data_IF_421075162145
#
_entry.id   IF_421075162145
#
_cell.length_a   1.000
_cell.length_b   1.000
_cell.length_c   1.000
_cell.angle_alpha   90.00
_cell.angle_beta   90.00
_cell.angle_gamma   90.00
#
_symmetry.space_group_name_H-M   'P 1'
#
loop_
_entity.id
_entity.type
_entity.pdbx_description
1 polymer ?
#
# COMPACT_ATOMS: atom_id res chain seq x y z
N UNK A 1 28.88 16.16 -4.67
CA UNK A 1 27.45 15.77 -3.92
C UNK A 1 27.36 14.94 -3.51
N UNK A 2 26.24 14.39 -4.48
CA UNK A 2 26.06 12.18 -4.69
C UNK A 2 26.70 11.52 -5.39
N UNK A 3 26.95 11.11 -5.04
CA UNK A 3 27.91 9.66 -6.07
C UNK A 3 27.07 7.96 -5.67
N UNK A 4 28.34 7.03 -6.57
CA UNK A 4 27.88 5.78 -7.06
C UNK A 4 28.19 5.23 -5.65
N UNK A 5 28.10 3.95 -5.34
CA UNK A 5 28.69 3.08 -4.46
C UNK A 5 29.11 2.01 -5.87
N UNK A 6 29.70 0.56 -4.78
CA UNK A 6 29.83 -0.18 -5.62
C UNK A 6 28.90 -1.51 -5.45
N UNK A 7 27.89 -0.69 -5.49
CA UNK A 7 26.85 -1.88 -5.39
C UNK A 7 26.34 -2.68 -6.56
N UNK A 8 26.56 -4.07 -7.09
CA UNK A 8 26.63 -4.62 -8.58
C UNK A 8 25.35 -4.39 -9.12
N UNK A 9 23.51 -4.36 -8.10
CA UNK A 9 22.93 -3.98 -8.82
C UNK A 9 23.04 -2.66 -9.50
N UNK A 10 23.05 -1.76 -8.56
CA UNK A 10 23.13 -0.21 -8.78
C UNK A 10 24.10 -0.20 -9.79
N UNK A 11 25.10 -0.71 -10.09
CA UNK A 11 25.90 -0.48 -11.10
C UNK A 11 25.23 -0.97 -12.65
N UNK A 12 24.75 -1.56 -12.52
CA UNK A 12 23.65 -2.47 -13.80
C UNK A 12 22.73 -1.22 -14.30
N UNK A 13 21.74 -1.11 -13.12
CA UNK A 13 21.27 0.23 -13.21
C UNK A 13 21.19 1.53 -13.66
N UNK A 14 22.36 2.05 -13.71
CA UNK A 14 23.30 2.63 -14.26
C UNK A 14 22.54 3.06 -15.74
N UNK A 15 23.37 1.88 -16.51
CA UNK A 15 23.49 1.34 -17.50
C UNK A 15 21.86 1.43 -18.44
N UNK A 16 21.41 0.36 -17.57
CA UNK A 16 19.66 0.38 -18.04
C UNK A 16 18.58 0.98 -18.54
N UNK A 17 18.81 2.26 -17.18
CA UNK A 17 17.44 3.02 -17.37
C UNK A 17 17.61 4.41 -18.50
N UNK A 18 18.86 4.41 -19.15
CA UNK A 18 19.25 5.29 -20.44
C UNK A 18 18.98 4.50 -21.58
N UNK A 19 19.51 3.05 -21.59
CA UNK A 19 19.61 2.41 -22.61
C UNK A 19 18.03 2.16 -23.42
N UNK A 20 17.11 2.14 -22.58
CA UNK A 20 15.93 1.92 -22.44
C UNK A 20 14.64 2.75 -22.93
N UNK A 21 15.41 3.78 -22.88
CA UNK A 21 14.92 5.36 -23.04
C UNK A 21 14.94 5.06 -24.38
N UNK A 22 15.69 4.75 -25.37
CA UNK A 22 16.25 5.00 -27.09
C UNK A 22 14.64 4.26 -27.38
N UNK A 23 14.40 3.18 -27.22
CA UNK A 23 13.27 2.56 -27.78
C UNK A 23 11.77 3.13 -27.15
N UNK A 24 11.92 2.86 -25.82
CA UNK A 24 10.86 3.61 -25.70
C UNK A 24 10.16 5.07 -25.66
N UNK A 25 11.13 5.62 -25.44
CA UNK A 25 11.10 7.30 -25.74
C UNK A 25 11.50 7.53 -27.16
N UNK A 26 11.60 6.76 -28.19
CA UNK A 26 11.96 7.38 -29.57
C UNK A 26 13.28 7.56 -30.18
N UNK A 27 14.14 7.75 -28.96
CA UNK A 27 15.84 8.35 -29.61
C UNK A 27 16.02 8.92 -28.52
N UNK A 28 17.70 9.15 -28.52
CA UNK A 28 18.38 10.10 -27.67
C UNK A 28 17.53 11.32 -27.09
N UNK A 29 16.80 11.82 -27.91
CA UNK A 29 16.75 13.32 -27.56
C UNK A 29 15.18 13.10 -26.67
N UNK A 30 15.50 12.24 -25.53
CA UNK A 30 14.06 12.14 -24.24
C UNK A 30 14.43 13.00 -23.41
N UNK A 31 15.36 13.61 -23.22
CA UNK A 31 15.52 14.21 -22.52
C UNK A 31 14.78 16.37 -22.41
N UNK A 32 14.59 15.88 -24.20
CA UNK A 32 14.07 17.25 -24.27
C UNK A 32 12.32 16.87 -24.36
N UNK A 33 12.05 16.01 -24.28
CA UNK A 33 10.59 16.14 -23.82
C UNK A 33 10.47 17.01 -22.44
N UNK A 34 8.91 17.81 -22.39
CA UNK A 34 9.00 19.04 -21.61
C UNK A 34 9.02 18.64 -20.13
N UNK A 35 8.35 17.10 -19.80
CA UNK A 35 8.38 16.98 -18.46
C UNK A 35 9.70 15.97 -18.15
N UNK A 36 11.02 15.98 -18.77
CA UNK A 36 12.17 15.18 -18.36
C UNK A 36 13.31 16.60 -18.51
N UNK A 37 12.85 17.66 -18.99
CA UNK A 37 13.64 18.87 -19.37
C UNK A 37 14.47 19.40 -18.29
N UNK A 38 15.59 19.91 -17.79
CA UNK A 38 16.24 20.66 -17.09
C UNK A 38 15.59 21.92 -17.26
N UNK A 39 15.11 22.25 -15.91
CA UNK A 39 15.01 23.81 -15.51
C UNK A 39 16.29 24.76 -15.75
N UNK A 40 17.31 24.04 -15.59
CA UNK A 40 18.64 24.67 -15.81
C UNK A 40 19.27 24.45 -17.33
N UNK A 41 19.86 25.57 -17.64
CA UNK A 41 20.04 25.45 -19.23
C UNK A 41 21.23 24.54 -18.95
N UNK A 42 21.43 23.99 -20.37
CA UNK A 42 21.95 22.76 -20.86
C UNK A 42 22.74 23.13 -21.79
N UNK A 43 24.06 23.08 -21.86
CA UNK A 43 24.96 23.76 -23.15
C UNK A 43 25.81 22.45 -23.28
N UNK A 44 26.04 21.68 -24.70
CA UNK A 44 27.14 20.41 -24.61
C UNK A 44 27.02 20.22 -26.00
N UNK A 45 28.17 19.32 -26.37
CA UNK A 45 28.38 19.34 -27.85
C UNK A 45 27.37 17.78 -28.86
N UNK A 46 26.24 17.46 -28.05
CA UNK A 46 25.52 16.73 -28.74
C UNK A 46 24.85 17.09 -29.65
N UNK A 47 24.71 16.48 -30.81
CA UNK A 47 23.32 17.26 -32.09
C UNK A 47 22.58 15.65 -32.27
N UNK A 48 22.01 16.18 -33.23
CA UNK A 48 20.63 15.53 -33.98
C UNK A 48 20.21 14.35 -33.11
N UNK A 49 19.78 13.07 -33.93
CA UNK A 49 18.45 12.20 -32.98
C UNK A 49 17.61 12.53 -33.50
N UNK A 50 16.89 11.07 -33.27
CA UNK A 50 15.06 11.46 -33.90
C UNK A 50 14.47 12.76 -33.17
N UNK A 51 13.46 13.24 -33.29
CA UNK A 51 12.90 14.64 -32.79
C UNK A 51 13.60 15.50 -31.92
N UNK A 52 14.87 15.75 -32.51
CA UNK A 52 15.43 17.25 -31.74
C UNK A 52 14.73 18.61 -31.74
N UNK A 53 14.26 18.73 -30.56
CA UNK A 53 13.43 20.22 -30.79
C UNK A 53 14.42 21.33 -30.38
N UNK A 54 16.05 21.21 -29.50
CA UNK A 54 16.15 22.26 -29.97
C UNK A 54 17.77 22.60 -30.73
N UNK A 55 17.44 23.90 -31.40
CA UNK A 55 18.22 24.67 -32.34
C UNK A 55 19.57 25.18 -31.62
N UNK A 56 20.35 24.61 -31.74
CA UNK A 56 21.63 24.69 -31.69
C UNK A 56 22.39 25.70 -32.73
N UNK A 57 23.05 27.27 -32.21
CA UNK A 57 23.20 28.23 -32.97
C UNK A 57 25.07 27.97 -33.11
N UNK A 58 25.42 28.53 -34.26
CA UNK A 58 27.15 28.25 -34.54
C UNK A 58 27.56 27.02 -35.28
N UNK A 59 29.12 27.33 -35.40
CA UNK A 59 29.55 26.14 -36.16
C UNK A 59 30.30 25.18 -35.69
N UNK A 60 30.16 24.77 -34.26
CA UNK A 60 31.10 23.94 -33.82
C UNK A 60 30.54 23.32 -32.64
N UNK A 61 30.36 22.04 -32.59
CA UNK A 61 30.37 20.63 -32.29
C UNK A 61 31.07 19.62 -31.74
N UNK A 62 32.33 20.48 -31.38
CA UNK A 62 33.23 19.33 -30.66
C UNK A 62 34.39 20.65 -29.59
N UNK A 63 34.79 19.68 -28.86
CA UNK A 63 35.60 20.19 -27.78
C UNK A 63 37.22 19.39 -28.12
N UNK A 64 38.22 20.16 -28.30
CA UNK A 64 38.26 21.24 -27.66
C UNK A 64 38.33 22.27 -29.08
N UNK A 65 37.98 23.44 -29.48
CA UNK A 65 37.69 24.20 -30.18
C UNK A 65 38.60 25.76 -30.08
N UNK A 66 38.74 26.49 -31.15
CA UNK A 66 39.11 27.46 -31.65
C UNK A 66 37.84 28.69 -32.32
N UNK A 67 37.35 27.77 -33.02
CA UNK A 67 36.05 28.29 -33.99
C UNK A 67 35.23 29.33 -33.11
N UNK A 68 34.81 28.78 -31.77
CA UNK A 68 34.17 29.36 -30.93
C UNK A 68 34.66 29.35 -29.52
N UNK A 69 35.88 29.87 -29.34
CA UNK A 69 36.81 30.57 -28.43
C UNK A 69 36.71 29.64 -27.24
N UNK A 70 36.55 28.35 -27.35
CA UNK A 70 36.31 27.14 -26.58
C UNK A 70 34.93 26.62 -25.12
N UNK A 71 33.67 27.82 -26.11
CA UNK A 71 32.49 27.40 -25.80
C UNK A 71 31.55 25.80 -25.99
N UNK A 72 31.39 25.49 -25.58
CA UNK A 72 30.62 25.38 -24.07
C UNK A 72 32.22 25.08 -23.32
N UNK A 73 32.93 25.67 -22.09
CA UNK A 73 33.55 25.03 -21.12
C UNK A 73 33.53 24.44 -19.77
N UNK A 74 34.15 23.39 -19.95
CA UNK A 74 34.34 22.60 -18.19
C UNK A 74 34.12 23.54 -17.28
N UNK A 75 33.56 23.07 -16.38
CA UNK A 75 33.22 23.82 -15.46
C UNK A 75 34.60 23.51 -14.58
N UNK A 76 35.16 22.65 -14.26
CA UNK A 76 36.81 22.29 -13.52
C UNK A 76 35.98 21.52 -12.37
N UNK A 77 37.08 21.02 -11.85
CA UNK A 77 36.51 20.25 -10.73
C UNK A 77 35.64 21.06 -9.24
N UNK A 78 35.93 22.24 -9.29
CA UNK A 78 34.90 22.82 -8.27
C UNK A 78 33.69 22.95 -8.39
N UNK A 79 33.34 22.91 -9.52
CA UNK A 79 31.90 23.09 -9.98
C UNK A 79 31.21 22.43 -11.03
N UNK A 80 31.58 21.41 -11.23
CA UNK A 80 31.68 20.32 -12.20
C UNK A 80 31.43 18.88 -11.54
N UNK A 81 31.00 18.09 -11.84
CA UNK A 81 30.77 16.57 -11.19
C UNK A 81 32.30 15.77 -11.48
N UNK A 82 32.81 15.16 -9.85
CA UNK A 82 34.31 14.64 -9.96
C UNK A 82 33.46 13.42 -9.34
N UNK A 83 33.87 12.28 -9.52
CA UNK A 83 33.14 11.05 -8.35
C UNK A 83 34.24 10.99 -7.07
N UNK A 84 34.03 10.55 -6.41
CA UNK A 84 35.16 10.47 -5.08
C UNK A 84 36.00 9.94 -5.46
N UNK A 85 37.50 9.78 -5.21
CA UNK A 85 38.40 9.01 -5.24
C UNK A 85 38.43 7.84 -4.40
N UNK A 86 37.29 7.00 -4.80
CA UNK A 86 38.08 5.45 -3.97
C UNK A 86 38.92 5.37 -3.59
N UNK A 87 39.46 4.56 -2.67
CA UNK A 87 40.58 4.50 -2.42
C UNK A 87 39.93 2.79 -2.17
N UNK A 88 40.30 2.82 -4.25
CA UNK A 88 40.89 1.26 -4.26
C UNK A 88 42.43 1.04 -3.21
N UNK A 89 42.34 0.54 -2.11
CA UNK A 89 43.07 -0.32 -1.38
C UNK A 89 43.55 -1.35 -2.16
N UNK A 90 44.19 -1.24 -3.14
CA UNK A 90 45.10 -2.12 -4.38
C UNK A 90 46.09 -2.76 -3.32
N UNK A 91 45.60 -4.26 -2.61
CA UNK A 91 46.05 -4.68 -2.41
C UNK A 91 46.06 -5.77 -3.70
N UNK A 92 46.91 -5.71 -4.31
CA UNK A 92 47.73 -6.56 -5.11
C UNK A 92 46.46 -7.53 -6.30
N UNK A 93 45.59 -7.03 -6.99
CA UNK A 93 45.00 -8.09 -7.94
C UNK A 93 43.48 -8.11 -7.05
N UNK A 94 42.62 -7.45 -7.81
CA UNK A 94 41.32 -8.04 -7.89
C UNK A 94 41.17 -8.07 -9.64
N UNK A 95 41.16 -9.47 -9.80
CA UNK A 95 41.48 -10.10 -10.77
C UNK A 95 39.45 -9.18 -11.53
N UNK A 96 39.64 -9.07 -12.75
CA UNK A 96 38.27 -8.97 -13.72
C UNK A 96 37.89 -10.43 -13.05
N UNK A 97 37.07 -10.65 -11.94
CA UNK A 97 36.03 -11.68 -12.11
C UNK A 97 34.69 -11.59 -12.53
N UNK A 98 33.75 -12.77 -12.89
CA UNK A 98 32.12 -12.73 -12.20
C UNK A 98 31.75 -13.50 -11.10
N UNK A 99 32.37 -12.46 -9.98
CA UNK A 99 32.42 -13.48 -8.74
C UNK A 99 30.82 -13.39 -7.88
N UNK A 100 30.65 -14.33 -7.09
CA UNK A 100 29.58 -14.08 -5.79
C UNK A 100 30.14 -13.50 -4.58
N UNK A 101 30.65 -11.88 -3.86
CA UNK A 101 31.23 -12.06 -3.00
C UNK A 101 30.54 -12.29 -1.36
N UNK A 102 31.23 -13.31 -0.98
CA UNK A 102 30.68 -13.96 0.33
C UNK A 102 30.20 -13.34 0.95
N UNK A 103 30.12 -12.42 1.46
CA UNK A 103 29.54 -11.59 2.23
C UNK A 103 28.14 -11.41 1.87
N UNK A 104 27.50 -11.04 0.82
CA UNK A 104 26.13 -11.62 -0.40
C UNK A 104 25.47 -13.03 -0.10
N UNK A 105 26.49 -14.04 0.47
CA UNK A 105 25.95 -15.00 0.76
C UNK A 105 24.68 -15.63 2.04
N UNK A 106 24.57 -14.27 2.78
CA UNK A 106 23.74 -14.30 3.82
C UNK A 106 22.14 -14.16 3.05
N UNK A 107 21.30 -15.00 3.01
CA UNK A 107 20.10 -14.84 2.48
C UNK A 107 19.18 -15.11 3.56
N UNK A 108 19.52 -14.88 4.37
CA UNK A 108 17.77 -15.54 5.92
C UNK A 108 18.23 -14.58 7.31
N UNK A 109 19.47 -14.02 7.27
CA UNK A 109 19.06 -13.32 8.47
C UNK A 109 18.61 -12.43 8.31
N UNK A 110 18.41 -11.23 7.27
CA UNK A 110 17.15 -10.36 7.22
C UNK A 110 15.79 -10.62 6.79
N UNK A 111 15.58 -11.59 6.50
CA UNK A 111 14.33 -12.19 6.45
C UNK A 111 13.78 -12.77 7.47
N UNK A 112 14.74 -13.24 9.12
CA UNK A 112 14.52 -13.17 9.62
C UNK A 112 13.98 -12.65 10.98
N UNK A 113 14.95 -11.42 10.86
CA UNK A 113 14.96 -10.35 11.35
C UNK A 113 13.25 -9.32 11.11
N UNK A 114 13.30 -9.46 9.98
CA UNK A 114 12.08 -8.81 8.91
C UNK A 114 10.73 -9.78 9.95
N UNK A 115 10.61 -11.18 9.39
CA UNK A 115 9.69 -11.70 10.03
C UNK A 115 9.33 -11.50 11.30
N UNK A 116 10.47 -11.53 12.90
CA UNK A 116 10.56 -11.26 13.72
C UNK A 116 10.06 -9.89 14.48
N UNK A 117 9.94 -9.17 13.26
CA UNK A 117 9.20 -7.95 13.84
C UNK A 117 8.15 -7.14 13.60
N UNK A 118 7.48 -8.42 12.74
CA UNK A 118 6.00 -8.21 12.99
C UNK A 118 5.60 -8.53 13.90
N UNK A 119 4.19 -7.94 14.12
CA UNK A 119 3.16 -7.84 14.76
C UNK A 119 2.01 -9.85 14.57
N UNK A 120 1.54 -10.33 15.43
CA UNK A 120 0.94 -11.80 15.22
C UNK A 120 0.02 -11.79 14.21
N UNK A 121 -0.47 -10.31 13.68
CA UNK A 121 -1.43 -10.13 12.97
C UNK A 121 -1.00 -9.66 11.38
N UNK A 122 0.31 -9.37 10.87
CA UNK A 122 1.36 -9.40 10.08
C UNK A 122 1.79 -10.26 9.83
N UNK A 123 2.56 -11.15 10.72
CA UNK A 123 2.73 -12.62 10.65
C UNK A 123 2.03 -13.90 9.69
N UNK A 124 0.45 -13.33 10.31
CA UNK A 124 -0.55 -14.43 9.69
C UNK A 124 -1.00 -14.06 8.38
N UNK A 125 -1.09 -12.89 8.32
CA UNK A 125 -1.24 -12.00 6.35
C UNK A 125 0.18 -12.49 5.76
N UNK A 126 1.39 -12.45 6.39
CA UNK A 126 2.34 -13.02 5.92
C UNK A 126 2.11 -14.69 5.34
N UNK A 127 1.79 -15.58 6.24
CA UNK A 127 1.39 -16.69 5.82
C UNK A 127 0.68 -16.78 5.30
N UNK A 128 -0.73 -16.27 5.12
CA UNK A 128 -2.10 -16.02 4.21
C UNK A 128 -1.25 -15.61 3.04
N UNK A 129 -0.74 -14.83 2.91
CA UNK A 129 -0.02 -14.77 1.33
C UNK A 129 0.94 -15.44 0.51
N UNK A 130 1.39 -15.66 1.54
CA UNK A 130 2.44 -17.19 0.80
C UNK A 130 1.57 -18.44 0.33
N UNK A 131 0.72 -19.06 1.18
CA UNK A 131 -0.31 -19.76 1.35
C UNK A 131 -1.26 -19.41 -0.19
N UNK A 132 -1.57 -18.00 -0.19
CA UNK A 132 -2.75 -18.04 -1.50
C UNK A 132 -1.64 -17.73 -2.74
N UNK A 133 -0.34 -17.41 -2.63
CA UNK A 133 0.37 -17.26 -4.00
C UNK A 133 0.96 -18.92 -4.28
N UNK A 134 1.39 -19.73 -3.94
CA UNK A 134 1.45 -21.12 -3.54
C UNK A 134 0.53 -22.36 -4.06
N UNK A 135 -0.33 -21.83 -3.37
CA UNK A 135 -1.76 -22.05 -4.15
C UNK A 135 -2.00 -22.34 -5.46
N UNK A 136 -1.80 -21.13 -5.93
CA UNK A 136 -2.16 -21.41 -7.78
C UNK A 136 -0.69 -21.60 -8.26
N UNK A 137 0.39 -22.54 -7.46
CA UNK A 137 1.32 -22.85 -8.31
C UNK A 137 1.08 -24.16 -8.73
N UNK A 138 0.89 -24.77 -9.56
CA UNK A 138 0.26 -25.78 -10.05
C UNK A 138 1.30 -26.93 -9.71
N UNK A 139 2.37 -27.07 -9.75
CA UNK A 139 4.08 -27.76 -9.47
C UNK A 139 4.55 -27.94 -8.30
N UNK A 140 3.70 -28.80 -7.69
CA UNK A 140 3.61 -29.67 -6.02
C UNK A 140 5.39 -29.31 -5.46
N UNK A 141 6.30 -29.72 -5.95
CA UNK A 141 7.93 -29.59 -5.88
C UNK A 141 8.14 -28.41 -5.64
N UNK A 142 7.78 -27.06 -6.47
CA UNK A 142 7.73 -25.74 -6.19
C UNK A 142 7.19 -25.48 -5.03
N UNK A 143 6.37 -25.53 -4.31
CA UNK A 143 5.56 -25.37 -3.22
C UNK A 143 6.97 -25.82 -1.94
N UNK A 144 6.80 -27.14 -2.00
CA UNK A 144 7.44 -27.62 -1.15
C UNK A 144 8.96 -26.98 -0.76
N UNK A 145 9.49 -26.92 -2.15
CA UNK A 145 11.00 -26.31 -2.33
C UNK A 145 10.94 -24.55 -1.49
N UNK A 146 9.96 -24.07 -1.50
CA UNK A 146 9.18 -22.89 -1.13
C UNK A 146 9.32 -22.80 0.33
N UNK A 147 8.57 -23.65 0.57
CA UNK A 147 8.60 -24.13 2.14
C UNK A 147 9.27 -24.57 3.06
N UNK A 148 10.43 -25.61 2.40
CA UNK A 148 11.68 -25.45 2.87
C UNK A 148 12.53 -24.50 3.13
N UNK A 149 12.49 -23.61 2.18
CA UNK A 149 13.57 -22.88 2.24
C UNK A 149 13.08 -21.29 3.15
N UNK A 150 11.30 -21.46 3.48
CA UNK A 150 10.32 -20.62 4.71
C UNK A 150 11.41 -20.80 6.06
N UNK A 151 11.88 -22.69 6.40
CA UNK A 151 12.28 -23.32 7.41
C UNK A 151 13.60 -22.24 7.48
N UNK A 152 14.11 -22.01 6.79
CA UNK A 152 15.50 -21.15 7.06
C UNK A 152 15.15 -19.88 7.89
N UNK A 153 14.13 -19.34 8.09
CA UNK A 153 13.15 -17.81 8.45
C UNK A 153 12.54 -18.27 9.56
N UNK A 154 11.95 -19.04 9.64
CA UNK A 154 11.03 -19.44 10.59
C UNK A 154 10.47 -20.55 10.47
N UNK A 155 10.38 -22.04 11.46
CA UNK A 155 10.00 -23.39 11.65
C UNK A 155 8.26 -22.84 11.37
N UNK A 156 7.95 -22.11 12.41
CA UNK A 156 6.38 -21.16 12.53
C UNK A 156 5.23 -21.38 11.22
N UNK A 157 6.38 -20.13 10.90
CA UNK A 157 6.12 -19.68 9.22
C UNK A 157 5.80 -20.66 8.71
N UNK A 158 6.76 -21.80 8.36
CA UNK A 158 7.08 -22.83 7.10
C UNK A 158 5.78 -24.08 7.32
N UNK A 159 5.65 -24.26 8.39
CA UNK A 159 4.54 -25.17 9.28
C UNK A 159 3.26 -24.62 8.80
N UNK A 160 2.89 -23.42 9.15
CA UNK A 160 1.45 -22.83 9.10
C UNK A 160 1.29 -22.51 7.50
N UNK A 161 1.85 -22.70 6.23
CA UNK A 161 2.07 -22.68 5.07
C UNK A 161 1.66 -23.79 4.42
N UNK A 162 3.12 -24.79 5.05
CA UNK A 162 2.80 -26.43 4.70
C UNK A 162 1.57 -26.82 4.87
N UNK A 163 0.69 -26.26 6.04
CA UNK A 163 -0.51 -27.10 6.76
C UNK A 163 -1.59 -26.53 6.11
N UNK A 164 -1.70 -25.19 5.77
CA UNK A 164 -2.61 -24.19 4.39
C UNK A 164 -2.17 -24.46 3.00
N UNK A 165 -1.48 -25.72 2.80
CA UNK A 165 -1.37 -26.30 1.39
C UNK A 165 -1.36 -27.69 1.54
N UNK A 166 -1.76 -28.01 2.08
CA UNK A 166 -2.26 -29.70 2.44
C UNK A 166 -0.56 -30.29 2.38
N UNK A 167 0.12 -29.87 2.62
CA UNK A 167 1.82 -30.75 2.79
C UNK A 167 2.36 -31.07 4.43
N UNK A 168 1.69 -32.58 4.08
CA UNK A 168 1.76 -33.49 5.17
C UNK A 168 3.10 -33.92 6.14
N UNK A 169 4.06 -33.57 5.04
CA UNK A 169 5.56 -33.43 5.34
C UNK A 169 5.73 -32.56 5.06
N UNK A 170 6.74 -32.03 6.23
CA UNK A 170 7.49 -30.76 6.31
C UNK A 170 9.17 -31.35 5.75
N UNK A 171 9.35 -30.81 4.04
CA UNK A 171 10.24 -30.96 3.53
C UNK A 171 11.66 -30.31 4.65
N UNK A 172 12.89 -30.99 4.00
CA UNK A 172 14.11 -30.71 5.02
C UNK A 172 14.31 -29.02 4.27
N UNK A 173 15.22 -28.86 5.27
CA UNK A 173 15.45 -27.15 5.14
C UNK A 173 16.56 -26.79 3.84
N UNK A 174 16.56 -25.95 3.25
CA UNK A 174 17.19 -25.61 1.99
C UNK A 174 18.41 -25.30 2.80
N UNK A 175 19.85 -25.91 1.96
CA UNK A 175 21.30 -25.92 2.32
C UNK A 175 21.42 -24.36 2.29
N UNK A 176 22.61 -24.04 3.36
CA UNK A 176 22.06 -22.58 3.64
C UNK A 176 23.98 -22.29 2.63
N UNK A 177 23.43 -20.99 1.91
CA UNK A 177 24.77 -20.99 1.14
C UNK A 177 26.32 -20.23 2.04
N UNK A 178 25.57 -20.14 3.12
CA UNK A 178 26.85 -19.63 4.49
C UNK A 178 26.49 -20.81 5.09
N UNK A 179 27.71 -21.33 6.01
CA UNK A 179 27.42 -23.16 6.54
C UNK A 179 27.19 -22.45 7.71
N UNK A 180 27.73 -21.13 8.19
CA UNK A 180 28.02 -20.36 9.30
C UNK A 180 27.87 -18.39 9.42
N UNK A 181 26.27 -18.06 9.26
CA UNK A 181 26.04 -16.49 8.96
C UNK A 181 26.67 -15.71 9.86
N UNK A 182 26.98 -14.39 10.08
CA UNK A 182 27.35 -14.11 11.01
C UNK A 182 26.00 -13.54 12.36
N UNK A 183 26.35 -13.63 13.24
CA UNK A 183 25.29 -13.44 14.50
C UNK A 183 24.98 -12.46 13.81
N UNK A 184 23.61 -11.81 14.10
CA UNK A 184 22.78 -10.63 14.11
C UNK A 184 22.99 -9.73 15.57
N UNK A 185 23.73 -8.84 14.89
CA UNK A 185 23.26 -7.38 16.42
C UNK A 185 21.83 -7.65 16.78
N UNK A 186 20.89 -7.46 15.23
CA UNK A 186 19.47 -6.54 15.87
C UNK A 186 18.86 -8.42 15.27
N UNK A 187 18.33 -8.79 16.63
CA UNK A 187 17.17 -9.78 16.36
C UNK A 187 15.48 -9.21 15.71
N UNK A 188 15.10 -8.30 16.04
CA UNK A 188 13.90 -7.77 16.67
C UNK A 188 14.01 -5.98 16.18
N UNK A 189 13.06 -5.77 15.24
CA UNK A 189 13.46 -4.24 14.95
C UNK A 189 11.51 -3.51 14.61
N UNK A 190 11.23 -2.94 15.43
CA UNK A 190 9.98 -2.73 15.85
C UNK A 190 9.38 -2.03 14.47
N UNK A 191 10.48 -1.10 14.28
CA UNK A 191 10.65 -0.19 12.76
C UNK A 191 9.84 -0.81 11.67
N UNK A 192 10.16 -1.83 11.25
CA UNK A 192 9.90 -2.77 10.21
C UNK A 192 8.66 -3.18 10.06
N UNK A 193 7.58 -3.40 10.84
CA UNK A 193 6.17 -3.54 11.51
C UNK A 193 5.46 -1.81 10.96
N UNK A 194 4.14 -2.24 9.87
CA UNK A 194 3.74 -1.15 9.68
C UNK A 194 2.57 -0.69 10.73
N UNK A 195 2.07 -1.22 11.72
CA UNK A 195 1.78 -1.31 12.93
C UNK A 195 2.46 -0.58 14.15
N UNK A 196 3.87 -0.50 14.00
CA UNK A 196 4.91 0.62 15.03
C UNK A 196 5.14 2.25 14.28
N UNK A 197 4.08 2.24 13.21
CA UNK A 197 3.94 3.42 12.67
C UNK A 197 2.81 3.85 12.28
N UNK A 198 1.77 4.19 13.00
CA UNK A 198 0.52 4.51 13.20
C UNK A 198 0.25 5.50 12.33
N UNK A 199 1.44 6.84 12.11
CA UNK A 199 1.14 7.52 11.49
C UNK A 199 0.95 8.85 12.72
N UNK A 200 0.26 10.25 12.14
CA UNK A 200 -0.21 11.47 12.96
C UNK A 200 -1.79 11.05 13.70
N UNK A 201 -1.76 9.70 13.64
CA UNK A 201 -3.72 9.10 13.68
C UNK A 201 -4.43 10.22 12.59
N UNK A 202 -4.29 10.80 11.89
CA UNK A 202 -4.97 11.96 10.79
C UNK A 202 -6.17 11.12 10.01
N UNK A 203 -7.35 11.50 9.76
CA UNK A 203 -8.40 10.43 8.79
C UNK A 203 -8.49 11.26 7.63
N UNK A 204 -7.68 12.21 7.28
CA UNK A 204 -7.79 13.56 5.99
C UNK A 204 -7.32 11.94 4.96
N UNK A 205 -8.28 12.50 3.69
CA UNK A 205 -8.37 11.95 2.70
C UNK A 205 -9.18 10.43 3.02
N UNK A 206 -9.53 9.93 4.23
CA UNK A 206 -10.29 8.75 3.99
C UNK A 206 -11.43 8.91 3.06
N UNK A 207 -11.68 7.93 2.42
CA UNK A 207 -13.44 7.85 1.81
C UNK A 207 -14.40 7.45 3.04
N UNK A 208 -15.29 7.49 2.75
CA UNK A 208 -16.18 6.69 4.15
C UNK A 208 -17.36 7.06 3.39
N UNK A 209 -17.95 6.01 3.26
CA UNK A 209 -19.79 5.70 2.85
C UNK A 209 -20.57 5.86 4.01
N UNK A 210 -21.51 6.95 3.73
CA UNK A 210 -22.63 6.78 4.54
C UNK A 210 -24.10 6.52 3.81
N UNK A 211 -24.68 5.63 3.72
CA UNK A 211 -25.63 4.88 3.53
C UNK A 211 -26.59 5.67 3.05
N UNK A 212 -27.57 5.98 2.17
CA UNK A 212 -29.06 6.58 2.28
C UNK A 212 -29.93 5.75 1.35
N UNK A 213 -31.46 6.29 1.59
CA UNK A 213 -32.36 5.28 0.74
C UNK A 213 -33.75 6.17 1.10
N UNK A 214 -34.46 6.01 0.40
CA UNK A 214 -35.96 6.64 0.01
C UNK A 214 -36.53 6.46 1.93
N UNK A 215 -36.60 7.71 3.08
CA UNK A 215 -37.11 7.28 3.67
C UNK A 215 -35.91 7.53 5.14
N UNK A 216 -34.74 7.53 4.96
CA UNK A 216 -33.62 8.08 5.77
C UNK A 216 -33.91 9.52 6.70
N UNK A 217 -33.24 9.29 7.79
CA UNK A 217 -33.53 10.55 8.32
C UNK A 217 -32.28 11.80 8.43
N UNK A 218 -32.70 12.65 7.60
CA UNK A 218 -31.47 13.86 7.05
C UNK A 218 -30.82 14.45 7.96
N UNK A 219 -31.28 14.60 9.24
CA UNK A 219 -30.41 15.84 10.31
C UNK A 219 -29.06 14.54 10.96
N UNK A 220 -29.10 13.29 10.88
CA UNK A 220 -28.05 12.64 11.19
C UNK A 220 -27.23 12.31 10.53
N UNK A 221 -27.58 11.90 9.13
CA UNK A 221 -26.63 12.01 7.74
C UNK A 221 -26.09 13.62 7.29
N UNK A 222 -26.70 14.49 7.51
CA UNK A 222 -25.89 15.67 7.61
C UNK A 222 -25.04 16.39 8.63
N UNK A 223 -25.12 16.25 10.11
CA UNK A 223 -24.40 16.54 10.69
C UNK A 223 -22.91 15.18 10.97
N UNK A 224 -23.67 14.42 11.14
CA UNK A 224 -22.14 13.48 10.35
C UNK A 224 -20.96 13.93 9.15
N UNK A 225 -21.81 14.41 8.01
CA UNK A 225 -21.02 14.59 7.00
C UNK A 225 -20.05 15.87 7.24
N UNK A 226 -20.91 16.61 7.81
CA UNK A 226 -20.34 17.68 8.22
C UNK A 226 -19.23 17.93 9.54
N UNK A 227 -19.62 16.98 10.01
CA UNK A 227 -18.19 16.47 11.05
C UNK A 227 -17.03 16.31 10.31
N UNK A 228 -17.40 14.89 9.14
CA UNK A 228 -16.13 14.16 8.41
C UNK A 228 -15.37 15.29 7.75
N UNK A 229 -16.38 16.17 6.88
CA UNK A 229 -15.60 17.10 6.29
C UNK A 229 -13.96 18.12 7.09
N UNK A 230 -14.94 18.59 8.12
CA UNK A 230 -14.05 19.27 9.29
C UNK A 230 -12.35 18.39 9.78
N UNK A 231 -12.81 17.16 9.55
CA UNK A 231 -11.17 16.33 9.22
C UNK A 231 -10.74 16.05 8.55
N UNK A 232 -11.28 16.89 7.19
CA UNK A 232 -10.46 16.63 5.97
C UNK A 232 -10.88 15.18 5.24
N UNK A 233 -12.09 14.51 6.05
CA UNK A 233 -12.24 13.27 5.47
C UNK A 233 -12.78 13.63 3.49
N UNK A 234 -13.15 12.72 3.08
CA UNK A 234 -14.17 12.42 2.09
C UNK A 234 -15.39 11.75 2.17
N UNK A 235 -16.62 12.30 2.73
CA UNK A 235 -17.91 11.44 2.88
C UNK A 235 -18.30 11.63 1.49
N UNK A 236 -18.83 10.12 1.49
CA UNK A 236 -19.79 9.80 0.33
C UNK A 236 -21.63 9.29 0.71
N UNK A 237 -22.33 9.93 -0.03
CA UNK A 237 -23.72 9.60 0.23
C UNK A 237 -23.72 8.50 -1.00
N UNK A 238 -24.20 7.29 -0.56
CA UNK A 238 -24.11 6.27 -1.17
C UNK A 238 -25.72 5.29 -1.35
N UNK A 239 -26.17 5.51 -1.96
CA UNK A 239 -27.67 5.02 -2.32
C UNK A 239 -28.01 4.02 -3.42
N UNK A 240 -29.10 3.37 -3.36
CA UNK A 240 -29.42 2.15 -4.28
C UNK A 240 -29.11 2.76 -5.48
N UNK A 241 -29.17 3.98 -5.96
CA UNK A 241 -29.13 4.56 -7.02
C UNK A 241 -28.85 6.62 -6.65
N UNK A 242 -28.02 6.70 -7.66
CA UNK A 242 -27.12 7.78 -8.04
C UNK A 242 -28.22 8.71 -8.13
N UNK A 243 -28.25 9.85 -7.33
CA UNK A 243 -29.30 11.65 -7.58
C UNK A 243 -29.71 11.68 -6.31
N UNK A 244 -31.15 12.40 -6.59
CA UNK A 244 -32.73 12.62 -5.06
C UNK A 244 -32.66 11.57 -4.75
N UNK A 245 -32.28 11.30 -3.25
CA UNK A 245 -33.25 10.35 -2.66
C UNK A 245 -34.39 10.91 -1.06
N UNK A 246 -35.33 11.17 -1.50
CA UNK A 246 -36.72 11.41 -0.72
C UNK A 246 -36.37 11.42 0.84
N UNK A 247 -35.89 12.19 2.19
CA UNK A 247 -35.72 11.90 3.24
C UNK A 247 -37.22 11.92 4.05
N UNK A 248 -37.29 11.39 5.40
CA UNK A 248 -38.18 10.85 6.17
C UNK A 248 -38.88 12.34 7.01
N UNK A 249 -38.16 13.27 6.68
CA UNK A 249 -38.59 15.21 6.77
C UNK A 249 -39.48 15.52 5.67
N UNK A 250 -39.24 14.84 4.67
CA UNK A 250 -39.69 15.90 3.14
C UNK A 250 -38.77 15.99 2.28
N UNK A 251 -37.09 16.62 3.07
CA UNK A 251 -36.60 16.80 2.00
C UNK A 251 -35.58 15.94 1.20
N UNK A 252 -34.96 16.46 0.38
CA UNK A 252 -33.83 15.23 -0.17
C UNK A 252 -32.15 15.68 -0.25
N UNK A 253 -31.53 14.45 -0.05
CA UNK A 253 -29.88 14.35 0.16
C UNK A 253 -29.92 13.53 -1.66
N UNK A 254 -28.58 14.03 -2.07
CA UNK A 254 -28.29 13.86 -2.86
C UNK A 254 -26.95 12.56 -3.13
N UNK A 255 -27.33 11.39 -3.51
CA UNK A 255 -26.55 10.52 -3.67
C UNK A 255 -25.26 10.48 -4.85
N UNK A 256 -24.43 10.25 -4.95
CA UNK A 256 -23.22 10.74 -5.44
C UNK A 256 -22.68 9.27 -5.64
N UNK A 257 -23.09 8.27 -5.10
CA UNK A 257 -22.20 7.22 -5.73
C UNK A 257 -23.88 6.25 -5.36
N UNK A 258 -23.44 4.80 -5.53
CA UNK A 258 -24.78 4.03 -5.65
C UNK A 258 -24.04 2.41 -5.06
N UNK A 259 -24.78 2.03 -3.93
CA UNK A 259 -24.48 0.50 -4.04
C UNK A 259 -23.63 -0.30 -5.11
N UNK A 260 -24.26 0.12 -6.36
CA UNK A 260 -23.65 -1.06 -7.61
C UNK A 260 -22.51 -0.44 -7.93
N UNK A 261 -22.28 0.67 -7.97
CA UNK A 261 -21.16 1.42 -8.53
C UNK A 261 -19.84 1.81 -8.11
N UNK A 262 -20.14 1.88 -6.65
CA UNK A 262 -18.63 2.14 -5.50
C UNK A 262 -19.05 0.81 -4.74
N UNK A 263 -18.55 -0.22 -4.76
CA UNK A 263 -19.38 -1.58 -3.96
C UNK A 263 -17.94 -1.23 -2.36
N UNK A 264 -18.72 -1.89 -1.15
CA UNK A 264 -18.13 -1.15 0.01
C UNK A 264 -16.42 -1.19 -0.01
N UNK A 265 -15.93 -2.38 -0.57
CA UNK A 265 -14.44 -1.97 -0.37
C UNK A 265 -13.43 -1.45 -0.83
N UNK A 266 -13.98 -0.13 -1.51
CA UNK A 266 -13.62 0.99 -2.34
C UNK A 266 -13.58 1.90 -0.85
N UNK A 267 -13.95 1.73 0.06
CA UNK A 267 -14.37 3.08 1.46
C UNK A 267 -13.26 2.18 2.74
N UNK A 268 -12.60 3.48 3.23
CA UNK A 268 -12.02 3.02 5.02
C UNK A 268 -13.64 2.72 5.71
N UNK A 269 -14.07 3.25 5.67
CA UNK A 269 -15.02 2.96 6.77
C UNK A 269 -16.70 3.14 6.64
N UNK A 270 -17.73 3.00 7.24
CA UNK A 270 -19.15 2.86 6.63
C UNK A 270 -19.91 3.22 7.63
N UNK A 271 -21.20 4.14 7.23
CA UNK A 271 -21.83 5.10 8.36
C UNK A 271 -23.44 4.12 7.94
N UNK A 272 -24.32 3.18 8.35
CA UNK A 272 -25.57 2.83 8.62
C UNK A 272 -26.97 3.73 9.12
N UNK A 273 -27.53 4.49 8.12
CA UNK A 273 -28.26 5.49 9.22
C UNK A 273 -29.65 5.46 9.80
N UNK A 274 -29.83 6.23 10.15
CA UNK A 274 -31.35 6.04 10.90
C UNK A 274 -32.55 6.32 10.48
N UNK A 275 -33.62 5.72 10.49
CA UNK A 275 -35.10 6.42 9.95
C UNK A 275 -35.59 4.88 9.34
N UNK A 276 -36.31 4.54 9.46
CA UNK A 276 -37.37 3.33 9.57
C UNK A 276 -37.75 2.57 8.15
N UNK A 277 -37.93 3.32 7.55
CA UNK A 277 -38.30 3.67 6.04
C UNK A 277 -37.24 2.82 4.83
N UNK A 278 -35.95 4.35 5.38
CA UNK A 278 -34.85 4.13 4.90
C UNK A 278 -34.14 2.37 5.28
N UNK A 279 -33.96 2.40 6.13
CA UNK A 279 -33.21 0.76 7.16
C UNK A 279 -34.38 -0.32 6.26
N UNK A 280 -35.78 -0.35 5.96
CA UNK A 280 -36.18 -0.80 5.38
C UNK A 280 -35.88 -0.99 3.27
N UNK A 281 -35.79 0.12 3.03
CA UNK A 281 -35.45 -0.46 1.84
C UNK A 281 -33.96 -0.99 1.25
N UNK A 282 -32.82 -0.10 2.04
CA UNK A 282 -31.78 -0.43 2.48
C UNK A 282 -31.63 -2.25 3.07
N UNK A 283 -32.62 -2.93 3.51
CA UNK A 283 -32.75 -4.06 3.75
C UNK A 283 -33.61 -4.48 2.92
N UNK A 284 -34.25 -3.94 1.63
CA UNK A 284 -34.38 -4.58 0.42
C UNK A 284 -33.59 -5.06 -0.70
N UNK A 285 -32.23 -4.26 -0.45
CA UNK A 285 -31.55 -4.03 -1.64
C UNK A 285 -30.38 -5.34 -1.32
N UNK A 286 -30.33 -5.87 -2.42
CA UNK A 286 -29.30 -7.19 -2.16
C UNK A 286 -28.20 -6.86 -1.75
N UNK A 287 -27.52 -5.71 -2.78
CA UNK A 287 -26.01 -5.00 -2.37
C UNK A 287 -25.89 -4.61 -0.85
N UNK A 288 -26.48 -4.45 -0.11
CA UNK A 288 -26.75 -4.12 1.16
C UNK A 288 -25.77 -4.56 2.42
N UNK A 289 -26.17 -6.15 2.03
CA UNK A 289 -26.05 -6.83 2.74
C UNK A 289 -23.95 -7.37 2.13
N UNK A 290 -23.88 -7.62 1.13
CA UNK A 290 -22.66 -7.21 0.99
C UNK A 290 -21.64 -6.30 1.14
N UNK A 291 -22.06 -5.04 1.08
CA UNK A 291 -21.54 -3.88 1.38
C UNK A 291 -21.11 -3.67 2.88
N UNK A 292 -22.32 -3.80 3.82
CA UNK A 292 -22.08 -4.19 4.83
C UNK A 292 -20.83 -5.66 6.07
N UNK A 293 -21.24 -6.04 5.08
CA UNK A 293 -20.45 -7.77 5.06
C UNK A 293 -18.84 -7.60 4.84
N UNK A 294 -18.25 -7.10 2.98
CA UNK A 294 -17.23 -6.38 3.18
C UNK A 294 -16.62 -5.41 3.88
N UNK A 295 -17.17 -4.69 4.66
CA UNK A 295 -16.63 -3.79 5.52
C UNK A 295 -16.53 -4.32 6.93
N UNK A 296 -16.84 -5.45 6.91
CA UNK A 296 -16.91 -5.96 8.59
C UNK A 296 -15.75 -6.96 8.78
N UNK A 297 -15.90 -7.64 7.26
CA UNK A 297 -14.60 -8.81 7.19
C UNK A 297 -13.44 -8.16 6.64
N UNK A 298 -13.22 -6.92 6.14
CA UNK A 298 -12.14 -6.19 6.20
C UNK A 298 -11.36 -5.33 7.38
N UNK A 299 -12.32 -5.69 8.36
CA UNK A 299 -11.64 -4.93 9.56
C UNK A 299 -11.99 -3.54 9.82
N UNK A 300 -12.79 -2.45 8.85
CA UNK A 300 -13.32 -1.60 8.97
C UNK A 300 -14.05 -0.77 9.80
N UNK A 301 -13.71 0.10 10.21
CA UNK A 301 -15.18 0.98 11.11
C UNK A 301 -16.61 1.11 10.58
N UNK A 302 -17.41 0.41 11.39
CA UNK A 302 -18.85 0.57 10.83
C UNK A 302 -20.02 1.31 12.19
N UNK A 303 -20.33 2.75 11.72
CA UNK A 303 -21.31 3.60 13.02
C UNK A 303 -22.46 2.77 12.49
N UNK A 304 -23.24 2.56 13.37
CA UNK A 304 -24.86 2.10 13.01
C UNK A 304 -25.77 2.80 14.03
N UNK A 305 -26.70 3.72 13.56
CA UNK A 305 -27.68 4.64 13.65
C UNK A 305 -28.73 4.57 13.92
N UNK A 306 -29.37 4.73 15.56
CA UNK A 306 -30.97 4.03 15.65
C UNK A 306 -31.45 2.86 14.79
N UNK A 307 -32.33 2.77 14.00
CA UNK A 307 -33.16 2.48 13.45
C UNK A 307 -32.07 0.72 12.42
N UNK A 308 -30.74 1.28 12.59
CA UNK A 308 -30.04 0.71 11.34
C UNK A 308 -29.37 -0.77 12.61
N UNK A 309 -29.34 -0.68 13.42
CA UNK A 309 -29.80 -2.33 14.74
C UNK A 309 -29.98 -3.20 13.47
N UNK A 310 -31.37 -3.06 12.84
CA UNK A 310 -31.93 -4.12 12.56
C UNK A 310 -30.88 -4.82 10.86
N UNK A 311 -29.97 -3.73 10.23
CA UNK A 311 -29.21 -4.23 9.41
C UNK A 311 -27.92 -4.81 9.87
N UNK A 312 -27.89 -4.58 11.42
CA UNK A 312 -26.53 -5.74 11.63
C UNK A 312 -27.24 -6.79 12.09
N UNK A 313 -28.31 -6.77 12.66
CA UNK A 313 -29.49 -8.17 13.28
C UNK A 313 -29.26 -8.71 11.82
N UNK A 314 -29.46 -8.47 10.49
CA UNK A 314 -29.90 -8.96 9.15
C UNK A 314 -28.24 -9.65 8.35
N UNK A 315 -27.36 -9.28 8.80
CA UNK A 315 -26.09 -9.32 8.34
C UNK A 315 -25.54 -10.22 9.50
N UNK A 316 -26.13 -10.85 10.52
CA UNK A 316 -25.80 -11.87 11.77
C UNK A 316 -24.46 -11.17 12.10
N UNK A 317 -24.73 -10.31 12.21
CA UNK A 317 -23.42 -9.29 13.03
C UNK A 317 -23.78 -9.06 14.78
N UNK A 318 -22.73 -9.38 15.40
CA UNK A 318 -23.15 -8.64 16.54
C UNK A 318 -22.23 -8.02 17.21
N UNK A 319 -22.47 -6.93 18.37
CA UNK A 319 -21.03 -5.80 18.70
C UNK A 319 -19.86 -6.59 19.63
N UNK A 320 -20.39 -8.20 20.01
CA UNK A 320 -19.80 -8.89 20.55
C UNK A 320 -18.94 -9.82 20.28
N UNK A 321 -17.28 -9.74 20.03
CA UNK A 321 -16.50 -10.43 19.08
C UNK A 321 -17.04 -12.32 19.74
N UNK A 322 -16.28 -13.21 19.06
CA UNK A 322 -16.55 -14.61 19.33
C UNK A 322 -16.04 -14.76 20.62
N UNK A 323 -14.84 -13.81 20.92
CA UNK A 323 -13.92 -14.40 22.20
C UNK A 323 -14.45 -13.62 23.74
N UNK A 324 -16.25 -12.68 23.52
CA UNK A 324 -16.54 -12.39 24.41
C UNK A 324 -16.22 -10.81 24.57
N UNK A 325 -15.77 -10.29 23.57
CA UNK A 325 -14.86 -8.88 24.30
C UNK A 325 -15.81 -7.83 22.87
N UNK A 326 -16.62 -6.73 23.99
CA UNK A 326 -17.08 -5.83 22.70
C UNK A 326 -16.29 -5.78 21.62
N UNK A 327 -16.56 -5.07 20.48
CA UNK A 327 -16.39 -5.17 19.19
C UNK A 327 -15.85 -3.49 19.12
N UNK A 328 -14.36 -3.00 19.22
CA UNK A 328 -14.30 -1.61 19.10
C UNK A 328 -14.40 -1.24 17.98
N UNK A 329 -14.49 -1.52 17.06
CA UNK A 329 -14.78 -1.12 15.88
C UNK A 329 -16.26 -0.51 14.85
N UNK A 330 -17.56 -1.44 15.88
CA UNK A 330 -18.75 -1.75 15.23
C UNK A 330 -19.69 -0.24 16.76
N UNK A 331 -19.21 0.45 16.30
CA UNK A 331 -20.05 1.41 16.76
C UNK A 331 -22.10 1.51 16.92
N UNK A 332 -22.37 1.65 17.60
CA UNK A 332 -23.66 1.70 17.92
C UNK A 332 -24.06 2.50 18.75
N UNK A 333 -24.66 3.68 18.21
CA UNK A 333 -25.44 4.93 18.63
C UNK A 333 -26.80 4.94 18.58
N UNK A 334 -27.31 5.49 19.18
CA UNK A 334 -29.01 6.24 19.59
C UNK A 334 -28.99 7.63 18.76
N UNK A 335 -30.20 7.64 18.00
CA UNK A 335 -30.23 9.02 17.37
C UNK A 335 -30.40 10.12 18.15
N UNK A 336 -29.94 10.39 19.31
CA UNK A 336 -29.70 11.78 20.36
C UNK A 336 -28.15 11.77 20.63
N UNK A 337 -27.22 10.93 20.12
CA UNK A 337 -26.21 11.50 20.31
C UNK A 337 -25.20 11.32 19.19
N UNK A 338 -25.15 12.03 18.60
CA UNK A 338 -24.63 12.13 17.28
C UNK A 338 -23.42 12.91 17.60
N UNK A 339 -22.76 13.71 18.28
CA UNK A 339 -21.38 14.22 18.55
C UNK A 339 -20.66 13.39 19.42
N UNK A 340 -21.01 12.80 19.99
CA UNK A 340 -20.58 11.69 20.72
C UNK A 340 -20.30 10.17 20.18
N UNK A 341 -21.02 9.96 19.15
CA UNK A 341 -21.37 9.18 17.76
C UNK A 341 -20.20 9.55 16.72
N UNK A 342 -19.57 10.58 16.52
CA UNK A 342 -18.76 11.33 15.45
C UNK A 342 -17.48 11.05 15.83
N UNK A 343 -17.35 11.56 17.51
CA UNK A 343 -16.28 11.29 17.98
C UNK A 343 -15.22 10.09 17.85
N UNK A 344 -16.84 9.25 18.49
CA UNK A 344 -16.61 8.07 18.69
C UNK A 344 -15.72 6.81 17.29
N UNK A 345 -16.83 7.61 15.48
CA UNK A 345 -16.53 7.24 14.64
C UNK A 345 -15.08 7.00 14.07
N UNK A 346 -14.93 8.52 14.58
CA UNK A 346 -13.64 9.24 13.81
C UNK A 346 -12.67 8.67 14.83
N UNK A 347 -12.29 8.11 15.94
CA UNK A 347 -11.44 7.44 16.50
C UNK A 347 -10.85 5.93 16.25
N UNK A 348 -12.37 5.50 15.64
CA UNK A 348 -12.34 3.82 15.28
C UNK A 348 -11.60 4.01 14.19
N UNK A 349 -12.14 5.16 12.70
CA UNK A 349 -11.34 5.46 11.51
C UNK A 349 -9.86 5.57 11.59
N UNK A 350 -9.50 6.34 12.69
CA UNK A 350 -8.51 6.64 12.99
C UNK A 350 -7.23 5.43 13.30
N UNK A 351 -8.06 4.22 13.97
CA UNK A 351 -7.38 3.22 14.20
C UNK A 351 -6.90 2.10 12.97
N UNK A 352 -7.66 3.59 11.89
CA UNK A 352 -7.09 1.78 10.15
C UNK A 352 -8.18 0.87 10.16
N UNK A 353 -7.79 0.05 11.11
CA UNK A 353 -8.35 -1.40 10.86
C UNK A 353 -8.71 -2.00 12.76
N UNK A 354 -9.77 -2.66 12.78
CA UNK A 354 -10.40 -3.63 13.91
C UNK A 354 -9.50 -5.20 13.66
N UNK A 355 -8.42 -5.52 13.81
CA UNK A 355 -8.08 -6.57 13.52
C UNK A 355 -8.10 -7.84 13.94
N UNK A 356 -9.31 -7.42 15.61
CA UNK A 356 -9.92 -8.42 16.32
C UNK A 356 -10.30 -9.45 15.50
N UNK A 357 -11.15 -8.83 14.30
CA UNK A 357 -12.12 -9.23 13.34
C UNK A 357 -11.82 -10.17 12.83
N UNK A 358 -10.48 -10.47 12.46
CA UNK A 358 -10.30 -11.78 11.76
C UNK A 358 -10.10 -12.76 12.03
N UNK A 359 -10.08 -13.17 13.50
CA UNK A 359 -10.38 -14.30 14.12
C UNK A 359 -12.26 -14.40 14.46
N UNK A 360 -12.99 -13.46 14.39
CA UNK A 360 -14.30 -13.88 14.36
C UNK A 360 -15.01 -14.40 13.77
N UNK A 361 -14.98 -15.77 13.92
CA UNK A 361 -15.94 -16.49 13.15
C UNK A 361 -17.54 -15.94 12.78
N UNK A 362 -17.65 -14.91 11.64
CA UNK A 362 -18.92 -14.54 11.75
C UNK A 362 -20.48 -16.06 11.57
N UNK A 363 -21.12 -15.91 12.58
CA UNK A 363 -21.78 -17.22 13.00
C UNK A 363 -22.66 -17.05 11.45
N UNK A 364 -22.24 -17.73 10.61
CA UNK A 364 -23.07 -18.01 9.02
C UNK A 364 -23.90 -19.20 9.23
#
# INVERSE_FOLDING_TARGET
>A
GIDFSNDPLLAGRIHSYVDTQISRLGGANFHEIPINSPIAQVHNNQRDGMHRQAIVRGRVAYEPNSLAGGCPFQAGAAQGFVSVPARLQAQEEQAKVRGKPEKFADHYTQATLFYQSQTPVEQAHIAAAFRFELSKVTVPAIRQRMVASLRNVSEGLARKVADGLGIDSMPAALPLALARPAKPEVTVSPTLSLLARPGDGSIKGRKIALLIAPGVRSDSVVQLQAALLIEGVVPRLVGPRIGPITTAEGGSLEADASLENEPGFLFDALVLPDGDAGVKALASDAHTMEFIMDQYRHCKTILVLGAATALLEKAGLSATLSNGKPDAGLIIAASGSMVEAAKAFIRGVAHHRHVERETDLTRV
#
